data_IF_984145934301
#
_entry.id   IF_984145934301
#
_cell.length_a   1.000
_cell.length_b   1.000
_cell.length_c   1.000
_cell.angle_alpha   90.00
_cell.angle_beta   90.00
_cell.angle_gamma   90.00
#
_symmetry.space_group_name_H-M   'P 1'
#
loop_
_entity.id
_entity.type
_entity.pdbx_description
1 polymer ?
#
# COMPACT_ATOMS: atom_id res chain seq x y z
N UNK A 1 48.29 -19.94 25.69
CA UNK A 1 46.62 -20.08 25.81
C UNK A 1 45.93 -20.92 24.94
N UNK A 2 45.72 -21.84 24.60
CA UNK A 2 45.04 -22.13 23.46
C UNK A 2 43.51 -22.01 23.67
N UNK A 3 42.91 -21.67 22.75
CA UNK A 3 41.43 -21.22 22.91
C UNK A 3 40.29 -22.61 22.28
N UNK A 4 40.60 -23.18 22.70
CA UNK A 4 39.60 -24.63 22.36
C UNK A 4 38.21 -24.04 22.20
N UNK A 5 37.99 -24.13 21.12
CA UNK A 5 36.94 -23.92 20.59
C UNK A 5 36.00 -24.95 20.80
N UNK A 6 34.60 -24.80 21.26
CA UNK A 6 34.03 -26.30 21.96
C UNK A 6 33.42 -26.66 20.65
N UNK A 7 33.01 -28.28 20.41
CA UNK A 7 32.57 -28.92 19.38
C UNK A 7 31.15 -28.42 19.28
N UNK A 8 30.58 -27.78 18.03
CA UNK A 8 29.19 -27.81 17.57
C UNK A 8 28.66 -28.97 18.37
N UNK A 9 27.55 -28.53 18.58
CA UNK A 9 26.03 -29.50 19.35
C UNK A 9 25.88 -30.46 18.12
N UNK A 10 25.51 -31.86 19.17
CA UNK A 10 25.34 -32.48 18.09
C UNK A 10 24.25 -32.35 17.47
N UNK A 11 24.08 -32.09 15.97
CA UNK A 11 23.10 -32.10 14.90
C UNK A 11 21.90 -33.09 15.50
N UNK A 12 20.47 -32.78 15.68
CA UNK A 12 19.78 -33.44 16.10
C UNK A 12 18.97 -34.79 14.90
N UNK A 13 18.48 -35.77 15.75
CA UNK A 13 18.17 -36.71 14.60
C UNK A 13 16.62 -35.90 13.67
N UNK A 14 16.85 -36.08 12.36
CA UNK A 14 15.58 -35.37 11.30
C UNK A 14 14.25 -36.21 11.93
N UNK A 15 14.26 -37.16 12.40
CA UNK A 15 12.74 -37.60 12.79
C UNK A 15 12.22 -36.74 14.45
N UNK A 16 13.16 -36.46 15.27
CA UNK A 16 13.25 -35.62 16.40
C UNK A 16 12.79 -34.18 16.00
N UNK A 17 13.34 -33.80 14.98
CA UNK A 17 13.35 -32.22 14.47
C UNK A 17 11.92 -31.96 13.71
N UNK A 18 11.44 -33.04 12.76
CA UNK A 18 10.37 -33.10 12.05
C UNK A 18 8.87 -33.33 13.16
N UNK A 19 9.60 -34.25 14.40
CA UNK A 19 8.26 -34.15 15.22
C UNK A 19 8.28 -33.43 16.51
N UNK A 20 8.91 -32.89 16.57
CA UNK A 20 9.29 -30.92 17.12
C UNK A 20 8.48 -30.01 16.40
N UNK A 21 8.91 -29.83 15.04
CA UNK A 21 8.45 -29.72 13.88
C UNK A 21 6.37 -29.67 14.30
N UNK A 22 5.98 -30.49 13.89
CA UNK A 22 4.39 -31.33 13.99
C UNK A 22 3.73 -30.71 15.28
N UNK A 23 5.00 -30.94 16.29
CA UNK A 23 4.32 -30.13 17.67
C UNK A 23 3.67 -29.03 17.41
N UNK A 24 4.60 -28.17 17.25
CA UNK A 24 4.43 -26.79 16.97
C UNK A 24 3.16 -26.15 16.03
N UNK A 25 3.49 -26.62 14.76
CA UNK A 25 2.41 -26.56 13.47
C UNK A 25 0.74 -26.78 14.42
N UNK A 26 0.87 -27.94 15.26
CA UNK A 26 -0.45 -28.06 16.05
C UNK A 26 -0.86 -27.15 17.25
N UNK A 27 0.35 -26.83 17.77
CA UNK A 27 0.07 -25.62 18.45
C UNK A 27 -0.21 -24.17 17.65
N UNK A 28 0.32 -23.61 16.83
CA UNK A 28 -0.16 -22.89 15.71
C UNK A 28 -1.46 -22.66 15.42
N UNK A 29 -2.14 -23.86 14.76
CA UNK A 29 -3.21 -24.19 14.48
C UNK A 29 -4.00 -23.84 15.17
N UNK A 30 -4.18 -24.36 16.42
CA UNK A 30 -4.83 -24.27 17.63
C UNK A 30 -5.22 -23.19 18.28
N UNK A 31 -3.66 -21.83 17.97
CA UNK A 31 -3.95 -20.52 18.88
C UNK A 31 -4.40 -20.13 17.40
N UNK A 32 -4.41 -20.34 16.07
CA UNK A 32 -5.08 -19.17 15.16
C UNK A 32 -6.32 -19.66 15.11
N UNK A 33 -7.01 -21.01 15.76
CA UNK A 33 -8.62 -21.36 15.65
C UNK A 33 -9.47 -20.71 17.19
N UNK A 34 -8.38 -20.15 17.87
CA UNK A 34 -9.02 -19.52 19.50
C UNK A 34 -8.89 -17.99 18.73
N UNK A 35 -8.19 -17.48 18.53
CA UNK A 35 -7.68 -15.85 17.80
C UNK A 35 -9.21 -16.07 16.74
N UNK A 36 -9.82 -16.79 16.13
CA UNK A 36 -10.70 -16.82 15.29
C UNK A 36 -12.30 -16.62 15.52
N UNK A 37 -12.10 -17.41 17.04
CA UNK A 37 -13.63 -17.40 17.59
C UNK A 37 -13.36 -16.07 18.82
N UNK A 38 -12.54 -15.84 18.95
CA UNK A 38 -12.65 -14.53 20.23
C UNK A 38 -12.71 -13.38 18.99
N UNK A 39 -12.30 -13.20 17.68
CA UNK A 39 -12.52 -12.26 16.38
C UNK A 39 -14.06 -12.47 16.44
N UNK A 40 -14.54 -13.19 16.17
CA UNK A 40 -16.30 -13.85 16.13
C UNK A 40 -17.00 -13.09 17.17
N UNK A 41 -16.75 -12.96 18.21
CA UNK A 41 -17.46 -12.73 19.50
C UNK A 41 -17.34 -11.33 19.72
N UNK A 42 -15.87 -10.80 19.32
CA UNK A 42 -16.05 -9.18 18.51
C UNK A 42 -17.09 -8.63 17.96
N UNK A 43 -17.19 -9.47 17.08
CA UNK A 43 -18.05 -9.03 15.70
C UNK A 43 -19.93 -9.38 16.46
N UNK A 44 -20.26 -10.22 17.45
CA UNK A 44 -21.24 -10.45 18.16
C UNK A 44 -21.59 -9.48 18.79
N UNK A 45 -20.34 -8.44 19.85
CA UNK A 45 -20.72 -7.61 20.72
C UNK A 45 -20.92 -6.64 19.75
N UNK A 46 -20.54 -6.16 18.83
CA UNK A 46 -21.06 -4.71 18.23
C UNK A 46 -22.34 -4.82 17.36
N UNK A 47 -23.05 -5.92 17.51
CA UNK A 47 -24.71 -5.95 17.11
C UNK A 47 -24.87 -6.66 15.70
N UNK A 48 -26.18 -6.60 15.65
CA UNK A 48 -26.63 -7.25 14.10
C UNK A 48 -26.27 -6.29 13.24
N UNK A 49 -26.57 -4.50 13.16
CA UNK A 49 -26.85 -3.66 12.51
C UNK A 49 -25.33 -3.21 12.23
N UNK A 50 -24.06 -3.48 12.83
CA UNK A 50 -22.90 -3.16 12.27
C UNK A 50 -22.08 -3.84 10.75
N UNK A 51 -22.08 -2.74 10.29
CA UNK A 51 -21.77 -3.21 8.78
C UNK A 51 -19.96 -3.55 8.73
N UNK A 52 -19.66 -4.09 7.34
CA UNK A 52 -18.49 -4.44 7.46
C UNK A 52 -17.58 -3.56 7.45
N UNK A 53 -17.83 -2.18 7.18
CA UNK A 53 -16.41 -1.10 7.79
C UNK A 53 -16.39 -0.65 9.09
N UNK A 54 -17.58 -1.02 9.88
CA UNK A 54 -17.34 -1.16 11.51
C UNK A 54 -16.62 -2.49 12.01
N UNK A 55 -16.42 -3.03 11.62
CA UNK A 55 -15.40 -4.76 11.72
C UNK A 55 -13.66 -4.10 11.88
N UNK A 56 -13.46 -3.16 10.63
CA UNK A 56 -12.27 -3.14 10.17
C UNK A 56 -11.89 -1.72 11.07
N UNK A 57 -10.52 -1.96 11.68
CA UNK A 57 -9.88 -1.11 12.67
C UNK A 57 -8.58 -0.84 12.54
N UNK A 58 -8.13 -0.06 11.63
CA UNK A 58 -6.90 0.56 11.36
C UNK A 58 -5.80 0.88 11.68
N UNK A 59 -6.35 1.87 13.06
CA UNK A 59 -5.79 2.11 14.07
C UNK A 59 -5.22 0.35 15.37
N UNK A 60 -6.31 -0.11 15.47
CA UNK A 60 -5.98 -1.21 16.24
C UNK A 60 -5.18 -2.19 15.52
N UNK A 61 -5.45 -2.56 14.04
CA UNK A 61 -4.68 -3.29 13.27
C UNK A 61 -3.17 -2.95 13.36
N UNK A 62 -2.44 -1.78 12.93
CA UNK A 62 -1.59 -0.76 13.00
C UNK A 62 -1.07 -1.43 14.40
N UNK A 63 -1.49 -1.15 15.81
CA UNK A 63 -1.00 -1.55 17.03
C UNK A 63 -0.12 -3.00 17.21
N UNK A 64 -1.20 -3.90 16.70
CA UNK A 64 -1.08 -5.48 16.73
C UNK A 64 0.36 -5.36 15.76
N UNK A 65 0.31 -5.03 14.35
CA UNK A 65 1.36 -5.23 13.25
C UNK A 65 2.73 -4.79 14.34
N UNK A 66 2.08 -3.41 15.25
CA UNK A 66 3.69 -2.92 16.09
C UNK A 66 4.33 -4.15 16.77
N UNK A 67 3.44 -4.12 17.82
CA UNK A 67 3.93 -5.16 18.71
C UNK A 67 4.11 -6.54 18.33
N UNK A 68 4.02 -6.58 16.87
CA UNK A 68 4.53 -8.14 16.47
C UNK A 68 5.96 -8.19 16.12
N UNK A 69 6.41 -6.72 15.13
CA UNK A 69 7.91 -6.36 15.22
C UNK A 69 8.46 -5.96 16.82
N UNK A 70 7.97 -5.17 17.57
CA UNK A 70 8.83 -5.17 19.14
C UNK A 70 8.61 -6.39 19.36
N UNK A 71 8.10 -7.20 18.98
CA UNK A 71 8.24 -8.95 20.20
C UNK A 71 9.13 -9.69 18.97
N UNK A 72 9.75 -9.40 17.83
CA UNK A 72 10.31 -10.11 17.10
C UNK A 72 11.48 -10.55 17.20
N UNK A 73 12.23 -11.98 17.47
CA UNK A 73 13.74 -11.85 18.33
C UNK A 73 13.97 -12.93 17.04
N UNK A 74 13.97 -13.20 16.20
CA UNK A 74 13.99 -13.60 14.06
C UNK A 74 13.56 -15.03 14.60
N UNK A 75 14.41 -16.15 13.80
CA UNK A 75 14.76 -15.51 13.12
C UNK A 75 14.25 -15.27 11.21
N UNK A 76 12.87 -14.95 11.29
CA UNK A 76 12.37 -14.35 10.55
C UNK A 76 12.16 -13.02 10.41
N UNK A 77 12.19 -12.75 9.07
CA UNK A 77 12.24 -11.58 9.28
C UNK A 77 10.98 -10.52 10.02
N UNK A 78 10.75 -8.99 9.98
CA UNK A 78 10.07 -8.17 10.27
C UNK A 78 8.83 -8.37 9.16
N UNK A 79 9.06 -8.31 8.30
CA UNK A 79 7.94 -8.06 7.04
C UNK A 79 7.54 -9.42 6.77
N UNK A 80 7.90 -10.72 6.88
CA UNK A 80 7.32 -12.08 6.67
C UNK A 80 6.23 -12.26 8.17
N UNK A 81 6.76 -11.90 9.44
CA UNK A 81 6.24 -11.73 10.22
C UNK A 81 4.43 -10.97 9.89
N UNK A 82 4.89 -9.56 9.93
CA UNK A 82 3.75 -8.84 9.73
C UNK A 82 2.88 -9.27 8.68
N UNK A 83 3.52 -9.80 7.77
CA UNK A 83 2.65 -9.88 6.93
C UNK A 83 1.66 -11.39 6.93
N UNK A 84 2.44 -12.46 7.71
CA UNK A 84 1.44 -14.05 8.31
C UNK A 84 0.44 -12.91 9.51
N UNK A 85 0.73 -11.76 10.22
CA UNK A 85 -0.19 -11.65 11.14
C UNK A 85 -1.70 -11.12 10.69
N UNK A 86 -1.15 -10.34 9.32
CA UNK A 86 -1.97 -9.70 8.46
C UNK A 86 -2.88 -10.25 7.79
N UNK A 87 -2.36 -11.47 7.64
CA UNK A 87 -3.42 -12.89 6.45
C UNK A 87 -3.80 -13.47 7.74
N UNK A 88 -3.85 -13.50 8.87
CA UNK A 88 -4.49 -14.24 10.14
C UNK A 88 -6.03 -13.12 10.61
N UNK A 89 -5.36 -12.12 10.16
CA UNK A 89 -6.05 -10.60 10.80
C UNK A 89 -7.34 -10.66 10.37
N UNK A 90 -6.61 -10.68 8.52
CA UNK A 90 -7.70 -10.69 7.30
C UNK A 90 -8.66 -12.03 7.18
N UNK A 91 -8.24 -12.77 7.57
CA UNK A 91 -9.29 -14.28 7.02
C UNK A 91 -10.49 -14.18 8.78
N UNK A 92 -9.96 -13.59 10.20
CA UNK A 92 -10.61 -13.70 11.27
C UNK A 92 -11.91 -12.70 10.74
N UNK A 93 -11.66 -11.51 9.91
CA UNK A 93 -12.26 -10.14 10.00
C UNK A 93 -13.35 -10.81 8.63
N UNK A 94 -13.12 -11.50 7.31
CA UNK A 94 -13.48 -12.22 6.40
C UNK A 94 -15.06 -13.00 7.11
N UNK A 95 -14.54 -13.56 7.78
CA UNK A 95 -15.70 -14.23 8.78
C UNK A 95 -17.05 -13.85 9.06
N UNK A 96 -17.07 -12.57 9.14
CA UNK A 96 -18.01 -11.65 9.28
C UNK A 96 -18.55 -11.08 8.01
N UNK A 97 -17.77 -9.82 7.40
CA UNK A 97 -18.35 -9.83 5.88
C UNK A 97 -16.91 -9.54 5.55
N UNK A 98 -16.42 -10.07 3.97
CA UNK A 98 -15.33 -9.58 3.47
C UNK A 98 -15.59 -8.19 2.88
N UNK A 99 -14.52 -6.92 3.16
CA UNK A 99 -14.62 -5.68 2.93
C UNK A 99 -14.14 -5.71 1.45
N UNK A 100 -14.94 -4.35 0.77
CA UNK A 100 -15.08 -5.04 -0.58
C UNK A 100 -14.02 -3.53 -0.73
N UNK A 101 -13.32 -3.68 -1.72
CA UNK A 101 -11.83 -2.62 -2.00
C UNK A 101 -11.81 -2.04 -3.52
N UNK A 102 -12.03 -1.11 -3.74
CA UNK A 102 -11.91 -0.27 -5.09
C UNK A 102 -10.80 -0.32 -4.92
N UNK A 103 -9.55 -0.32 -6.11
CA UNK A 103 -8.81 -0.25 -6.80
C UNK A 103 -8.41 -0.24 -8.26
N UNK A 104 -7.58 0.57 -8.93
CA UNK A 104 -7.40 0.84 -9.81
C UNK A 104 -6.78 -0.28 -10.31
N UNK A 105 -7.74 -1.07 -11.77
CA UNK A 105 -7.47 -1.89 -12.66
C UNK A 105 -7.01 -2.29 -13.75
N UNK A 106 -6.42 -2.75 -14.39
CA UNK A 106 -7.15 -4.27 -14.05
C UNK A 106 -6.68 -4.97 -13.11
N UNK A 107 -6.99 -6.10 -13.06
CA UNK A 107 -6.31 -7.67 -11.74
C UNK A 107 -4.99 -7.70 -12.34
N UNK A 108 -4.07 -7.80 -11.35
CA UNK A 108 -2.52 -8.02 -11.54
C UNK A 108 -1.99 -6.74 -11.53
N UNK A 109 -2.40 -5.98 -11.15
CA UNK A 109 -1.80 -4.01 -11.13
C UNK A 109 -0.96 -4.37 -9.83
N UNK A 110 -0.12 -3.42 -9.71
CA UNK A 110 0.60 -2.93 -8.50
C UNK A 110 -0.63 -2.04 -7.71
N UNK A 111 -1.26 -1.58 -7.86
CA UNK A 111 -2.75 -1.39 -6.93
C UNK A 111 -3.30 -2.53 -6.05
N UNK A 112 -3.41 -3.58 -7.55
CA UNK A 112 -4.04 -4.96 -6.50
C UNK A 112 -2.94 -5.44 -5.73
N UNK A 113 -1.66 -5.32 -5.87
CA UNK A 113 -0.88 -5.54 -4.85
C UNK A 113 -0.90 -4.99 -3.20
N UNK A 114 -0.73 -3.61 -3.16
CA UNK A 114 -0.93 -2.89 -2.43
C UNK A 114 -2.61 -3.03 -1.26
N UNK A 115 -3.77 -3.54 -2.38
CA UNK A 115 -4.88 -4.07 -1.37
C UNK A 115 -4.16 -4.90 -0.38
N UNK A 116 -3.70 -5.84 -1.48
CA UNK A 116 -3.24 -7.34 -0.48
C UNK A 116 -2.49 -7.58 0.37
N UNK A 117 -1.71 -6.33 0.17
CA UNK A 117 -0.73 -6.04 0.86
C UNK A 117 -0.90 -5.19 2.38
N UNK A 118 -2.47 -4.89 2.17
CA UNK A 118 -2.53 -3.82 3.32
C UNK A 118 -3.89 -4.65 3.68
N UNK A 119 -4.84 -4.89 3.12
CA UNK A 119 -6.51 -5.69 3.93
C UNK A 119 -5.95 -7.02 3.89
N UNK A 120 -4.29 -7.72 2.69
CA UNK A 120 -4.82 -9.28 3.42
C UNK A 120 -5.49 -9.82 2.09
N UNK A 121 -5.33 -11.31 2.17
CA UNK A 121 -6.18 -11.92 1.01
C UNK A 121 -7.83 -12.47 0.97
N UNK A 122 -8.14 -12.11 1.99
CA UNK A 122 -9.86 -12.70 2.29
C UNK A 122 -10.79 -11.18 2.01
N UNK A 123 -10.11 -9.78 1.61
CA UNK A 123 -10.59 -8.75 1.24
C UNK A 123 -10.81 -9.03 0.02
N UNK A 124 -12.39 -8.41 -0.81
CA UNK A 124 -13.41 -8.68 -2.18
C UNK A 124 -12.26 -7.15 -2.80
N UNK A 125 -11.36 -7.54 -3.53
CA UNK A 125 -11.03 -6.40 -4.17
C UNK A 125 -11.78 -6.39 -5.53
N UNK A 126 -12.27 -4.95 -6.33
CA UNK A 126 -13.10 -4.55 -7.20
C UNK A 126 -11.98 -3.50 -8.34
N UNK A 127 -11.66 -3.90 -9.28
CA UNK A 127 -10.72 -3.52 -10.11
C UNK A 127 -11.65 -2.29 -10.47
N UNK A 128 -11.59 -1.01 -10.72
CA UNK A 128 -12.14 0.31 -11.65
C UNK A 128 -11.29 0.60 -12.28
N UNK A 129 -12.02 1.11 -13.52
CA UNK A 129 -10.97 1.86 -15.08
C UNK A 129 -10.63 2.54 -14.54
N UNK A 130 -10.93 3.79 -13.22
CA UNK A 130 -9.88 4.72 -13.17
C UNK A 130 -9.63 5.20 -11.46
N UNK A 131 -9.07 5.94 -11.13
CA UNK A 131 -9.16 6.43 -9.65
C UNK A 131 -10.31 7.57 -9.45
N UNK A 132 -10.69 8.05 -10.36
CA UNK A 132 -11.91 8.90 -10.36
C UNK A 132 -12.92 7.68 -10.15
N UNK A 133 -12.99 6.78 -10.58
CA UNK A 133 -14.27 5.51 -10.48
C UNK A 133 -13.88 4.87 -8.83
N UNK A 134 -12.64 5.08 -8.71
CA UNK A 134 -11.95 4.23 -7.16
C UNK A 134 -12.87 5.16 -5.75
N UNK A 135 -12.94 6.17 -6.10
CA UNK A 135 -13.59 7.75 -5.18
C UNK A 135 -14.87 8.11 -5.40
N UNK A 136 -15.67 7.72 -6.22
CA UNK A 136 -17.10 7.43 -6.56
C UNK A 136 -17.52 6.16 -6.11
N UNK A 137 -16.79 4.93 -6.38
CA UNK A 137 -17.84 3.86 -5.59
C UNK A 137 -17.21 3.91 -3.96
N UNK A 138 -16.50 4.69 -3.22
CA UNK A 138 -16.29 4.76 -1.61
C UNK A 138 -17.12 6.13 -1.80
N UNK A 139 -17.50 6.75 -2.64
CA UNK A 139 -18.50 7.85 -1.91
C UNK A 139 -20.00 7.42 -1.92
N UNK A 140 -20.49 6.62 -2.91
CA UNK A 140 -21.87 5.68 -3.02
C UNK A 140 -21.71 4.90 -2.25
N UNK A 141 -20.69 4.37 -1.10
CA UNK A 141 -20.81 3.45 -0.33
C UNK A 141 -21.02 1.82 -1.29
N UNK A 142 -20.80 1.71 -2.65
CA UNK A 142 -20.30 0.31 -3.01
C UNK A 142 -19.63 -0.15 -2.68
N UNK A 143 -18.07 0.22 -2.61
CA UNK A 143 -16.83 0.09 -2.01
C UNK A 143 -16.62 0.41 -0.67
N UNK A 144 -16.32 -0.40 0.66
CA UNK A 144 -15.45 0.33 1.61
C UNK A 144 -14.87 0.96 2.15
N UNK A 145 -13.42 0.83 1.16
CA UNK A 145 -12.59 1.36 1.22
C UNK A 145 -11.83 1.39 -0.35
N UNK A 146 -11.18 2.19 -0.80
CA UNK A 146 -9.91 2.37 -2.21
C UNK A 146 -9.00 2.34 -1.79
N UNK A 147 -7.96 2.29 -2.99
CA UNK A 147 -6.62 1.91 -2.72
C UNK A 147 -6.21 2.44 -4.26
N UNK A 148 -5.61 4.02 -3.92
CA UNK A 148 -5.05 4.43 -5.00
C UNK A 148 -3.68 5.14 -4.67
N UNK A 149 -2.89 5.30 -5.65
CA UNK A 149 -1.39 5.36 -5.88
C UNK A 149 -1.57 7.13 -5.63
N UNK A 150 -0.68 7.58 -4.49
CA UNK A 150 -0.49 8.70 -4.83
C UNK A 150 1.12 9.34 -4.94
N UNK A 151 1.61 8.34 -5.16
CA UNK A 151 3.30 8.65 -5.28
C UNK A 151 4.09 8.02 -5.53
N UNK A 152 4.85 8.31 -6.57
CA UNK A 152 6.55 7.20 -6.93
C UNK A 152 7.43 7.50 -6.68
N UNK A 153 8.52 6.86 -6.36
CA UNK A 153 9.77 7.87 -5.68
C UNK A 153 10.48 8.15 -7.17
N UNK A 154 10.24 7.42 -8.26
CA UNK A 154 11.25 7.69 -9.31
C UNK A 154 10.27 8.94 -10.26
N UNK A 155 9.04 9.20 -10.08
CA UNK A 155 8.39 9.66 -11.00
C UNK A 155 7.24 11.41 -10.32
N UNK A 156 7.35 10.96 -8.79
CA UNK A 156 6.74 11.66 -7.87
C UNK A 156 5.38 11.92 -7.63
N UNK A 157 5.00 12.79 -7.73
CA UNK A 157 2.98 12.74 -7.18
C UNK A 157 2.10 12.31 -8.81
N UNK A 158 1.38 11.95 -7.92
CA UNK A 158 0.25 11.24 -9.20
C UNK A 158 -0.98 11.95 -9.18
N UNK A 159 -0.81 13.14 -9.81
CA UNK A 159 -1.65 14.51 -9.72
C UNK A 159 -3.27 13.98 -9.58
N UNK A 160 -3.52 13.33 -10.43
CA UNK A 160 -5.40 12.98 -10.45
C UNK A 160 -5.51 12.36 -9.19
N UNK A 161 -4.60 11.88 -8.23
CA UNK A 161 -5.22 11.46 -7.03
C UNK A 161 -5.16 12.78 -6.29
N UNK A 162 -4.53 13.72 -6.13
CA UNK A 162 -5.06 15.09 -5.62
C UNK A 162 -5.91 16.16 -6.18
N UNK A 163 -5.87 16.05 -7.42
CA UNK A 163 -7.24 17.25 -7.87
C UNK A 163 -8.19 16.05 -7.40
N UNK A 164 -9.04 15.00 -7.27
CA UNK A 164 -9.84 14.39 -6.79
C UNK A 164 -10.22 14.89 -5.45
N UNK A 165 -9.13 14.82 -3.99
CA UNK A 165 -9.32 15.41 -2.99
C UNK A 165 -9.75 16.86 -3.14
N UNK A 166 -9.33 18.01 -4.03
CA UNK A 166 -10.27 19.08 -4.23
C UNK A 166 -11.76 19.18 -4.08
N UNK A 167 -12.56 18.32 -4.07
CA UNK A 167 -13.73 17.97 -4.75
C UNK A 167 -14.31 17.14 -3.53
N UNK A 168 -13.89 16.33 -3.78
CA UNK A 168 -14.25 14.75 -2.87
C UNK A 168 -14.26 14.96 -1.65
N UNK A 169 -15.12 14.43 -0.65
CA UNK A 169 -15.50 14.44 0.37
C UNK A 169 -14.55 13.18 1.12
N UNK A 170 -14.07 12.08 0.42
CA UNK A 170 -13.62 11.31 1.31
C UNK A 170 -12.25 11.61 2.22
N UNK A 171 -12.21 10.91 2.71
CA UNK A 171 -11.45 10.54 3.72
C UNK A 171 -10.13 9.55 3.38
N UNK A 172 -8.65 10.35 3.64
CA UNK A 172 -7.91 9.11 4.15
C UNK A 172 -7.60 8.22 5.30
N UNK A 173 -7.67 6.66 5.19
CA UNK A 173 -7.78 6.11 6.48
C UNK A 173 -6.68 5.04 6.62
N UNK A 174 -5.60 5.38 5.95
CA UNK A 174 -4.29 4.45 5.90
C UNK A 174 -3.52 5.09 4.74
N UNK A 175 -2.33 4.06 4.54
CA UNK A 175 -1.18 3.91 3.49
C UNK A 175 -0.98 3.00 3.38
N UNK A 176 -0.32 2.32 1.93
CA UNK A 176 0.47 1.20 2.24
C UNK A 176 1.54 1.89 0.91
N UNK A 177 2.84 1.19 1.51
CA UNK A 177 3.78 1.09 0.46
C UNK A 177 4.17 0.42 0.15
N UNK A 178 4.42 0.23 -1.39
CA UNK A 178 5.12 -1.43 -2.38
C UNK A 178 6.09 -0.67 -3.05
N UNK A 179 6.93 -1.77 -2.68
CA UNK A 179 8.41 -1.82 -3.54
C UNK A 179 7.64 -2.70 -4.67
N UNK A 180 8.39 -1.55 -5.99
CA UNK A 180 7.69 -1.96 -7.28
C UNK A 180 9.17 -2.86 -7.72
N UNK A 181 8.77 -3.94 -8.61
CA UNK A 181 9.82 -4.95 -8.83
C UNK A 181 9.20 -5.27 -10.24
N UNK A 182 10.14 -5.08 -11.87
CA UNK A 182 9.67 -5.43 -12.80
C UNK A 182 10.25 -7.25 -13.05
N UNK A 183 9.20 -7.66 -13.83
CA UNK A 183 10.07 -8.62 -14.03
C UNK A 183 9.95 -9.27 -15.85
N UNK A 184 10.26 -9.78 -16.69
CA UNK A 184 9.67 -10.22 -17.53
C UNK A 184 9.32 -11.39 -17.90
N UNK A 185 8.05 -11.49 -18.13
CA UNK A 185 6.97 -12.46 -18.12
C UNK A 185 6.59 -12.94 -19.04
N UNK A 186 6.83 -14.24 -19.50
CA UNK A 186 6.44 -14.97 -20.64
C UNK A 186 5.58 -16.24 -20.28
N UNK A 187 4.99 -16.85 -21.51
CA UNK A 187 4.03 -18.38 -21.35
C UNK A 187 5.32 -19.09 -21.55
N UNK A 188 6.10 -19.13 -22.39
CA UNK A 188 7.61 -20.16 -22.48
C UNK A 188 8.21 -20.06 -21.08
N UNK A 189 8.57 -19.30 -20.73
CA UNK A 189 9.26 -18.79 -19.63
C UNK A 189 10.76 -18.70 -20.21
N UNK A 190 11.29 -18.95 -21.40
CA UNK A 190 12.42 -18.94 -22.37
C UNK A 190 12.35 -17.88 -22.68
N UNK A 191 13.74 -16.76 -22.90
CA UNK A 191 14.35 -15.93 -23.42
C UNK A 191 14.08 -15.82 -24.61
N UNK A 192 14.61 -16.96 -25.50
CA UNK A 192 14.93 -17.26 -26.70
C UNK A 192 13.61 -16.71 -27.62
N UNK A 193 12.11 -17.40 -26.75
CA UNK A 193 11.22 -17.45 -28.07
C UNK A 193 10.30 -15.60 -28.14
N UNK A 194 11.41 -15.19 -27.55
CA UNK A 194 10.71 -13.88 -27.18
C UNK A 194 10.67 -12.71 -28.52
N UNK A 195 10.04 -12.02 -28.82
CA UNK A 195 9.98 -11.66 -29.98
C UNK A 195 9.48 -9.65 -29.99
N UNK A 196 8.08 -9.94 -29.11
CA UNK A 196 7.74 -8.91 -28.59
C UNK A 196 7.55 -8.76 -27.32
N UNK A 197 7.16 -7.35 -26.64
CA UNK A 197 7.42 -6.89 -25.52
C UNK A 197 5.97 -6.15 -24.98
N UNK A 198 5.33 -6.45 -24.19
CA UNK A 198 3.94 -5.55 -24.15
C UNK A 198 4.43 -4.88 -22.63
N UNK A 199 4.33 -3.88 -22.22
CA UNK A 199 4.11 -2.99 -20.68
C UNK A 199 3.68 -1.38 -21.21
N UNK A 200 3.69 -0.89 -20.25
CA UNK A 200 3.25 0.48 -19.73
C UNK A 200 4.92 1.42 -20.10
N UNK A 201 4.66 2.54 -20.95
CA UNK A 201 5.75 3.02 -21.34
C UNK A 201 6.54 3.34 -20.33
N UNK A 202 6.55 3.67 -18.88
CA UNK A 202 7.11 3.87 -18.21
C UNK A 202 7.84 2.91 -17.83
N UNK A 203 7.55 1.42 -17.86
CA UNK A 203 7.63 0.31 -17.60
C UNK A 203 9.03 -0.05 -18.43
N UNK A 204 9.04 0.21 -19.72
CA UNK A 204 10.01 0.60 -20.76
C UNK A 204 10.93 1.40 -20.40
N UNK A 205 10.48 2.36 -19.81
CA UNK A 205 11.81 3.41 -19.01
C UNK A 205 12.58 3.04 -17.82
N UNK A 206 11.89 2.51 -17.09
CA UNK A 206 12.79 1.62 -15.96
C UNK A 206 13.44 0.42 -16.46
N UNK A 207 13.41 0.36 -17.41
CA UNK A 207 14.21 -1.37 -17.78
C UNK A 207 14.86 -0.96 -19.34
N UNK A 208 15.15 0.61 -19.44
CA UNK A 208 15.46 0.30 -20.69
C UNK A 208 17.56 0.05 -20.81
N UNK A 209 18.11 -0.01 -20.09
CA UNK A 209 19.25 -0.55 -19.80
C UNK A 209 19.49 -2.17 -19.94
N UNK A 210 18.57 -2.64 -19.55
CA UNK A 210 18.54 -4.47 -18.92
C UNK A 210 18.43 -5.05 -21.17
N UNK A 211 17.30 -3.81 -20.76
CA UNK A 211 16.08 -4.16 -22.42
C UNK A 211 17.16 -4.32 -23.59
N UNK A 212 18.43 -3.35 -23.56
CA UNK A 212 19.01 -2.87 -24.64
C UNK A 212 20.52 -3.79 -24.41
N UNK A 213 20.48 -4.23 -23.02
CA UNK A 213 21.63 -5.40 -23.19
C UNK A 213 21.30 -6.70 -23.37
N UNK A 214 20.13 -7.00 -23.40
CA UNK A 214 19.78 -8.69 -23.32
C UNK A 214 18.40 -8.82 -24.55
N UNK A 215 17.92 -7.88 -24.82
CA UNK A 215 17.23 -8.27 -26.26
C UNK A 215 17.06 -7.05 -26.93
N UNK A 216 18.10 -6.51 -27.27
CA UNK A 216 18.41 -5.41 -28.38
C UNK A 216 17.33 -5.23 -29.37
N UNK A 217 16.56 -6.12 -29.92
CA UNK A 217 15.85 -6.03 -31.13
C UNK A 217 14.13 -6.99 -31.07
N UNK A 218 14.18 -6.61 -30.04
CA UNK A 218 12.61 -7.09 -29.34
C UNK A 218 11.52 -6.12 -29.71
N UNK A 219 10.81 -6.09 -30.45
CA UNK A 219 9.03 -5.02 -30.53
C UNK A 219 8.96 -4.96 -29.38
N UNK A 220 8.93 -3.49 -28.60
CA UNK A 220 8.67 -2.89 -27.89
C UNK A 220 6.96 -2.67 -28.09
N UNK A 221 6.16 -3.02 -27.44
CA UNK A 221 4.31 -2.48 -27.96
C UNK A 221 3.96 -1.60 -26.83
N UNK A 222 3.57 -0.73 -26.07
CA UNK A 222 2.63 0.12 -25.53
C UNK A 222 1.76 -0.26 -25.38
N UNK A 223 1.35 -0.42 -23.86
CA UNK A 223 -0.21 -0.63 -23.40
C UNK A 223 -0.12 -0.08 -22.68
N UNK A 224 -1.87 0.37 -22.11
CA UNK A 224 -2.18 0.79 -20.91
C UNK A 224 -2.13 0.92 -19.85
N UNK A 225 -1.18 -0.34 -19.31
CA UNK A 225 -1.03 -0.79 -17.82
C UNK A 225 -0.26 -2.07 -18.11
N UNK A 226 0.86 -2.55 -17.25
CA UNK A 226 1.85 -3.53 -17.17
C UNK A 226 0.44 -5.12 -16.86
N UNK A 227 -0.25 -4.91 -16.36
CA UNK A 227 -1.03 -6.23 -16.70
C UNK A 227 -2.20 -6.35 -17.79
N UNK A 228 -2.82 -5.15 -18.54
CA UNK A 228 -2.65 -5.63 -19.63
C UNK A 228 -1.73 -5.81 -20.77
N UNK A 229 -0.63 -5.80 -20.46
CA UNK A 229 0.67 -6.10 -21.35
C UNK A 229 0.50 -7.99 -20.79
N UNK A 230 0.41 -8.10 -20.15
CA UNK A 230 0.73 -9.15 -19.19
C UNK A 230 -0.93 -10.43 -19.83
N UNK A 231 -2.20 -9.97 -20.03
CA UNK A 231 -2.98 -10.45 -20.43
C UNK A 231 -2.81 -10.19 -21.87
N UNK A 232 -2.16 -9.86 -22.40
CA UNK A 232 -1.84 -9.80 -23.86
C UNK A 232 -0.69 -11.41 -24.41
N UNK A 233 0.51 -10.84 -23.67
CA UNK A 233 1.42 -11.95 -23.29
C UNK A 233 1.03 -13.20 -23.21
N UNK A 234 -0.09 -13.59 -22.62
CA UNK A 234 -0.34 -14.91 -22.08
C UNK A 234 -0.79 -15.69 -23.16
N UNK A 235 -1.26 -14.70 -24.66
CA UNK A 235 -2.01 -15.89 -25.90
C UNK A 235 -0.93 -16.37 -26.74
N UNK A 236 0.70 -15.89 -26.64
CA UNK A 236 1.38 -16.30 -27.68
C UNK A 236 2.62 -16.70 -26.90
N UNK A 237 3.19 -17.34 -27.37
CA UNK A 237 4.88 -17.92 -26.76
C UNK A 237 5.89 -17.17 -27.38
N UNK A 238 5.97 -16.47 -28.88
CA UNK A 238 6.80 -15.29 -28.74
C UNK A 238 6.18 -13.87 -28.29
N UNK A 239 5.67 -13.71 -27.21
CA UNK A 239 4.97 -13.06 -26.55
C UNK A 239 5.28 -12.72 -25.42
N UNK A 240 6.22 -11.23 -24.57
CA UNK A 240 6.23 -11.28 -22.98
C UNK A 240 5.48 -10.02 -22.48
N UNK A 241 5.37 -9.56 -20.92
CA UNK A 241 5.28 -8.63 -20.61
C UNK A 241 5.96 -8.14 -19.44
N UNK A 242 6.60 -7.21 -19.54
CA UNK A 242 7.22 -6.15 -18.45
C UNK A 242 6.55 -6.05 -17.45
N UNK A 243 5.87 -6.81 -16.32
CA UNK A 243 4.91 -6.35 -15.04
C UNK A 243 5.39 -6.66 -13.85
N UNK A 244 4.96 -6.70 -13.19
CA UNK A 244 4.49 -6.80 -11.22
C UNK A 244 4.45 -8.75 -11.16
N UNK A 245 5.05 -8.97 -10.14
CA UNK A 245 4.99 -10.75 -9.97
C UNK A 245 3.31 -11.27 -9.69
N UNK A 246 2.17 -10.65 -9.54
CA UNK A 246 1.09 -10.98 -9.39
C UNK A 246 0.71 -10.62 -10.81
N UNK A 247 0.73 -10.15 -11.51
CA UNK A 247 0.38 -10.38 -12.90
C UNK A 247 0.86 -11.62 -13.71
N UNK A 248 2.06 -11.89 -13.11
CA UNK A 248 2.33 -13.34 -13.80
C UNK A 248 0.82 -14.76 -12.77
N UNK A 249 0.88 -14.39 -12.04
CA UNK A 249 0.25 -15.17 -11.27
C UNK A 249 -1.21 -15.19 -11.76
N UNK A 250 -1.89 -14.01 -11.97
CA UNK A 250 -3.39 -13.30 -12.93
C UNK A 250 -3.02 -14.45 -13.80
N UNK A 251 -2.09 -13.91 -14.93
CA UNK A 251 -2.15 -14.56 -16.31
C UNK A 251 -1.48 -15.80 -16.78
N UNK A 252 -1.46 -16.65 -15.65
CA UNK A 252 -0.31 -17.76 -15.75
C UNK A 252 0.84 -17.65 -16.33
N UNK A 253 1.53 -16.33 -16.33
CA UNK A 253 2.71 -16.22 -16.94
C UNK A 253 4.34 -16.75 -16.16
N UNK A 254 4.88 -17.18 -16.03
CA UNK A 254 6.12 -17.48 -15.82
C UNK A 254 7.51 -16.59 -15.91
N UNK A 255 7.93 -16.40 -14.90
CA UNK A 255 9.40 -15.34 -14.86
C UNK A 255 10.47 -15.83 -16.04
N UNK A 256 10.55 -15.26 -16.81
CA UNK A 256 11.43 -15.17 -18.09
C UNK A 256 13.19 -15.18 -17.15
N UNK A 257 13.35 -14.33 -16.36
CA UNK A 257 14.16 -14.27 -15.25
C UNK A 257 13.59 -14.00 -14.05
N UNK A 258 14.65 -14.65 -12.66
CA UNK A 258 14.04 -14.54 -11.50
C UNK A 258 14.01 -13.65 -10.51
N UNK A 259 15.05 -13.07 -10.93
CA UNK A 259 15.62 -11.68 -10.23
C UNK A 259 14.46 -10.72 -11.16
N UNK A 260 14.23 -9.43 -10.73
CA UNK A 260 13.99 -7.82 -11.52
C UNK A 260 14.78 -7.68 -12.28
N UNK A 261 14.18 -6.64 -12.96
CA UNK A 261 14.61 -6.69 -14.54
C UNK A 261 15.12 -4.41 -14.53
N UNK A 262 14.65 -4.07 -13.54
CA UNK A 262 14.49 -2.48 -13.50
C UNK A 262 16.29 -1.89 -13.44
N UNK A 263 16.11 -0.79 -13.94
CA UNK A 263 17.56 -0.32 -13.66
C UNK A 263 18.01 -0.11 -12.64
N UNK A 264 16.63 0.55 -11.81
CA UNK A 264 17.09 1.18 -10.71
C UNK A 264 16.13 0.43 -9.51
N UNK A 265 16.55 -0.44 -7.88
CA UNK A 265 16.34 -1.13 -7.33
C UNK A 265 15.54 -0.56 -6.65
N UNK A 266 15.26 0.69 -6.41
CA UNK A 266 14.95 1.39 -4.88
C UNK A 266 13.16 2.26 -5.43
N UNK A 267 12.47 1.72 -6.69
CA UNK A 267 10.89 1.87 -6.95
C UNK A 267 10.14 1.75 -5.74
N UNK A 268 9.75 2.70 -5.27
CA UNK A 268 8.79 2.58 -4.09
C UNK A 268 7.59 3.25 -4.98
N UNK A 269 6.11 3.10 -4.61
CA UNK A 269 5.04 3.59 -4.54
C UNK A 269 4.12 3.61 -3.54
N UNK A 270 3.83 4.58 -2.96
CA UNK A 270 2.82 5.10 -2.05
C UNK A 270 1.20 4.91 -2.22
N UNK A 271 0.69 4.31 -1.78
CA UNK A 271 -0.98 4.33 -1.53
C UNK A 271 -1.80 4.72 -0.67
N UNK A 272 -2.72 5.51 -0.70
CA UNK A 272 -3.75 5.66 0.01
C UNK A 272 -4.63 4.72 -0.30
N UNK A 273 -5.00 4.61 1.46
CA UNK A 273 -6.50 3.91 1.39
C UNK A 273 -7.47 5.18 1.59
N UNK A 274 -8.53 5.13 0.99
CA UNK A 274 -9.75 5.29 0.86
C UNK A 274 -10.86 4.92 2.24
N UNK A 275 -11.33 6.23 2.50
CA UNK A 275 -12.58 5.73 3.22
C UNK A 275 -13.58 6.88 3.58
N UNK A 276 -14.73 6.55 4.16
CA UNK A 276 -15.95 8.27 4.83
C UNK A 276 -15.54 8.44 6.15
N UNK A 277 -14.83 8.25 6.97
CA UNK A 277 -14.43 8.36 8.09
C UNK A 277 -12.83 8.67 8.39
N UNK A 278 -12.83 9.21 9.87
CA UNK A 278 -11.81 9.25 10.32
C UNK A 278 -11.32 8.36 11.64
N UNK A 279 -10.22 7.63 12.01
CA UNK A 279 -10.00 6.46 13.14
C UNK A 279 -9.70 7.22 14.13
N UNK A 280 -9.79 6.53 15.02
CA UNK A 280 -9.01 7.10 16.50
C UNK A 280 -7.34 7.23 16.37
N UNK A 281 -6.90 7.97 17.23
CA UNK A 281 -4.95 7.31 17.22
C UNK A 281 -4.72 5.84 17.19
N UNK A 282 -3.46 5.71 16.17
CA UNK A 282 -2.51 4.61 16.54
C UNK A 282 -1.42 4.87 17.30
N UNK A 283 -0.98 5.76 17.57
CA UNK A 283 -0.12 6.13 18.74
C UNK A 283 1.28 6.46 17.66
N UNK A 284 1.44 6.30 16.31
CA UNK A 284 2.48 6.60 14.96
C UNK A 284 1.52 6.92 13.88
N UNK A 285 1.02 8.07 13.69
CA UNK A 285 -0.02 8.47 13.04
C UNK A 285 0.15 9.54 11.97
N UNK A 286 -0.32 9.65 10.66
CA UNK A 286 -0.29 10.80 10.03
C UNK A 286 -1.28 11.21 9.61
N UNK A 287 -0.98 12.96 9.82
CA UNK A 287 -2.77 13.82 9.20
C UNK A 287 -2.38 14.57 8.07
N UNK A 288 -3.01 14.47 7.11
CA UNK A 288 -2.74 14.98 5.75
C UNK A 288 -3.86 16.19 5.63
N UNK A 289 -3.52 17.19 5.35
CA UNK A 289 -4.56 18.52 5.12
C UNK A 289 -4.47 19.28 3.95
N UNK A 290 -4.92 19.70 3.20
CA UNK A 290 -5.54 20.56 2.25
C UNK A 290 -5.89 22.01 2.38
N UNK A 291 -4.59 23.07 2.40
CA UNK A 291 -4.59 23.49 2.50
C UNK A 291 -4.91 25.49 1.95
N UNK A 292 -6.03 26.24 1.80
CA UNK A 292 -6.03 26.93 0.52
C UNK A 292 -5.57 28.52 0.69
N UNK A 293 -4.70 29.40 0.18
CA UNK A 293 -4.50 30.05 0.34
C UNK A 293 -4.28 31.78 -0.66
N UNK A 294 -4.52 32.68 -0.13
CA UNK A 294 -4.18 33.65 -1.31
C UNK A 294 -3.09 33.81 -1.74
N UNK A 295 -2.98 34.55 -3.14
CA UNK A 295 -1.73 34.96 -3.33
C UNK A 295 -0.89 36.09 -3.17
N UNK A 296 -0.41 36.13 -1.46
CA UNK A 296 0.04 37.42 -1.17
C UNK A 296 1.87 36.79 -0.53
N UNK A 297 2.77 38.31 -0.53
CA UNK A 297 3.93 37.91 0.12
C UNK A 297 3.94 37.26 1.47
N UNK A 298 4.26 35.99 1.75
CA UNK A 298 4.96 35.30 3.36
C UNK A 298 3.53 34.58 3.30
N UNK A 299 2.14 34.23 2.06
CA UNK A 299 1.49 33.03 2.54
C UNK A 299 1.93 32.03 3.08
N UNK A 300 3.33 31.66 2.22
CA UNK A 300 3.69 30.00 2.42
C UNK A 300 4.41 30.08 4.09
N UNK A 301 5.06 30.86 3.92
CA UNK A 301 5.32 30.90 5.33
C UNK A 301 4.60 31.25 6.87
N UNK A 302 3.06 31.94 6.40
CA UNK A 302 2.39 31.68 7.73
C UNK A 302 1.51 30.25 7.69
N UNK A 303 1.81 29.39 6.68
CA UNK A 303 0.74 28.40 6.03
C UNK A 303 2.06 27.33 7.66
N UNK A 304 3.46 27.36 6.92
CA UNK A 304 4.78 26.83 7.81
C UNK A 304 4.91 26.68 9.35
N UNK A 305 4.81 27.99 9.60
CA UNK A 305 4.98 28.79 11.07
C UNK A 305 4.32 27.84 12.05
N UNK A 306 3.01 27.86 12.39
CA UNK A 306 2.22 27.12 13.23
C UNK A 306 2.94 25.55 13.82
N UNK A 307 2.99 24.83 12.44
CA UNK A 307 3.64 23.52 12.57
C UNK A 307 5.31 23.43 13.01
N UNK A 308 6.01 24.39 12.94
CA UNK A 308 6.70 24.22 13.24
C UNK A 308 7.57 24.67 15.11
N UNK A 309 6.49 25.81 15.23
CA UNK A 309 6.48 26.55 16.92
C UNK A 309 5.77 25.35 17.61
N UNK A 310 4.92 24.73 17.45
CA UNK A 310 3.95 23.48 17.95
C UNK A 310 4.91 22.30 17.56
N UNK A 311 6.55 22.05 17.06
CA UNK A 311 7.03 20.94 17.01
C UNK A 311 6.65 19.91 16.11
N UNK A 312 6.01 19.95 15.25
CA UNK A 312 4.86 19.31 14.07
C UNK A 312 6.04 19.21 12.71
N UNK A 313 6.64 17.46 12.29
CA UNK A 313 7.09 17.32 11.48
C UNK A 313 6.56 17.09 10.49
N UNK A 314 7.11 18.18 8.97
CA UNK A 314 6.13 18.03 7.97
C UNK A 314 6.96 16.93 7.17
N UNK A 315 6.06 16.19 6.46
CA UNK A 315 6.99 14.93 5.96
C UNK A 315 6.77 15.05 3.80
N UNK A 316 5.25 16.15 4.03
CA UNK A 316 5.61 16.63 2.45
C UNK A 316 4.82 17.78 2.72
N UNK A 317 5.04 18.24 1.40
CA UNK A 317 4.43 19.52 0.97
C UNK A 317 4.09 19.64 -0.88
N UNK A 318 3.16 19.43 -1.88
CA UNK A 318 2.95 19.89 -2.65
C UNK A 318 1.44 20.42 -2.98
N UNK A 319 2.18 21.68 -4.35
CA UNK A 319 1.38 22.97 -4.41
C UNK A 319 0.50 22.43 -5.67
N UNK A 320 -0.60 22.62 -5.83
CA UNK A 320 -1.94 22.67 -6.73
C UNK A 320 -2.28 23.98 -7.20
N UNK A 321 -2.39 24.48 -8.53
CA UNK A 321 -3.44 25.09 -8.70
C UNK A 321 -5.07 25.10 -7.81
N UNK A 322 -5.30 26.52 -7.53
CA UNK A 322 -7.29 25.97 -7.14
C UNK A 322 -8.13 26.33 -8.20
N UNK A 323 -8.84 25.07 -8.39
CA UNK A 323 -9.76 25.28 -9.69
C UNK A 323 -10.70 26.38 -8.92
N UNK A 324 -10.82 26.96 -8.37
CA UNK A 324 -12.42 27.33 -7.67
C UNK A 324 -11.54 29.35 -7.61
N UNK A 325 -10.32 29.93 -8.02
CA UNK A 325 -10.70 31.38 -8.59
C UNK A 325 -8.91 31.12 -8.87
N UNK A 326 -8.96 31.93 -10.31
CA UNK A 326 -7.40 32.42 -10.56
C UNK A 326 -6.06 32.97 -9.99
N UNK A 327 -5.34 32.10 -9.95
CA UNK A 327 -4.06 32.68 -8.84
C UNK A 327 -4.33 32.22 -7.53
N UNK A 328 -4.89 31.54 -7.18
CA UNK A 328 -5.07 30.72 -5.96
C UNK A 328 -4.64 29.19 -5.78
N UNK A 329 -3.83 28.71 -4.71
CA UNK A 329 -3.17 27.58 -4.91
C UNK A 329 -3.43 27.02 -3.61
N UNK A 330 -3.47 25.47 -3.93
CA UNK A 330 -3.82 24.71 -3.16
C UNK A 330 -2.70 23.66 -2.28
N UNK A 331 -2.32 23.40 -0.98
CA UNK A 331 -1.34 22.92 -0.51
C UNK A 331 -2.08 21.79 0.18
N UNK A 332 -1.28 20.38 -0.20
CA UNK A 332 -1.43 19.76 0.20
C UNK A 332 -0.30 19.10 1.44
N UNK A 333 -0.15 19.14 2.62
CA UNK A 333 0.76 19.09 3.72
C UNK A 333 0.39 17.58 4.51
N UNK A 334 1.15 16.80 4.84
CA UNK A 334 1.46 15.58 5.15
C UNK A 334 2.49 16.05 6.38
N UNK A 335 1.60 15.51 7.90
CA UNK A 335 2.22 15.78 9.32
C UNK A 335 2.21 14.72 10.30
N UNK A 336 3.42 14.73 10.53
CA UNK A 336 3.56 13.89 11.79
C UNK A 336 2.32 14.46 12.86
N UNK A 337 1.54 12.85 13.20
CA UNK A 337 1.24 12.71 14.04
C UNK A 337 -0.29 12.91 14.19
N UNK A 338 -1.35 12.69 14.94
CA UNK A 338 -2.82 12.51 14.90
C UNK A 338 -3.61 14.07 14.91
N UNK A 339 -4.60 14.19 14.14
CA UNK A 339 -5.27 15.59 14.39
C UNK A 339 -6.18 15.57 16.05
N UNK A 340 -6.13 14.26 16.33
CA UNK A 340 -6.35 14.55 18.49
C UNK A 340 -5.36 15.33 18.90
N UNK A 341 -4.17 14.90 18.31
CA UNK A 341 -2.89 15.42 19.29
C UNK A 341 -2.71 16.55 19.87
N UNK A 342 -3.10 17.49 21.49
CA UNK A 342 -2.97 18.94 21.27
C UNK A 342 -1.87 19.46 20.30
N UNK A 343 -0.77 19.17 20.23
CA UNK A 343 -0.33 19.96 19.60
C UNK A 343 -0.75 20.58 18.18
N UNK A 344 -1.08 19.37 17.19
CA UNK A 344 -1.84 19.08 16.08
C UNK A 344 -2.79 20.34 16.36
N UNK A 345 -3.87 19.99 17.41
CA UNK A 345 -4.85 20.91 17.19
C UNK A 345 -4.77 22.49 17.37
N UNK A 346 -3.33 22.87 18.25
CA UNK A 346 -3.12 23.79 18.38
C UNK A 346 -2.57 24.84 17.24
N UNK A 347 -1.76 23.66 16.11
CA UNK A 347 -1.10 24.29 15.09
C UNK A 347 -1.94 24.32 14.33
N UNK A 348 -3.21 23.69 13.92
CA UNK A 348 -4.32 23.69 12.77
C UNK A 348 -5.36 25.08 13.37
N UNK A 349 -5.46 25.36 14.60
CA UNK A 349 -5.97 26.56 14.85
C UNK A 349 -5.39 27.39 14.68
N UNK A 350 -4.51 27.38 14.92
CA UNK A 350 -3.68 29.01 14.37
C UNK A 350 -3.41 29.22 12.99
N UNK A 351 -3.45 28.06 12.41
CA UNK A 351 -3.35 28.05 10.89
C UNK A 351 -4.42 28.21 10.03
N UNK A 352 -5.55 28.29 10.34
CA UNK A 352 -6.59 28.91 10.64
C UNK A 352 -7.13 30.04 10.35
N UNK A 353 -6.51 31.07 11.06
CA UNK A 353 -6.31 32.60 11.39
C UNK A 353 -5.78 33.05 9.55
N UNK A 354 -4.87 32.08 9.47
CA UNK A 354 -3.87 32.67 8.53
C UNK A 354 -4.38 32.17 6.72
N UNK A 355 -4.90 31.37 6.65
CA UNK A 355 -5.47 31.02 5.22
C UNK A 355 -7.09 31.16 4.92
N UNK A 356 -7.42 30.79 3.69
CA UNK A 356 -8.57 30.93 3.52
C UNK A 356 -9.14 29.48 3.40
N UNK A 357 -8.82 28.58 3.63
CA UNK A 357 -9.45 27.18 4.01
C UNK A 357 -8.73 25.87 4.46
N UNK A 358 -8.67 25.50 5.55
CA UNK A 358 -8.30 24.31 5.78
C UNK A 358 -9.11 22.94 5.45
N UNK A 359 -8.97 21.98 4.97
CA UNK A 359 -9.90 20.89 4.39
C UNK A 359 -8.95 19.60 5.26
N UNK A 360 -9.38 19.03 6.06
CA UNK A 360 -8.91 18.14 6.86
C UNK A 360 -8.95 16.65 5.85
N UNK A 361 -7.81 16.05 5.30
CA UNK A 361 -8.35 14.91 3.95
C UNK A 361 -8.60 13.63 5.05
N UNK A 362 -7.45 13.27 6.18
CA UNK A 362 -7.44 12.19 7.34
C UNK A 362 -6.65 12.33 8.31
N UNK A 363 -6.67 11.63 9.32
CA UNK A 363 -5.88 11.06 10.00
C UNK A 363 -5.55 9.51 10.33
N UNK A 364 -4.28 9.28 10.05
CA UNK A 364 -4.00 7.86 9.55
C UNK A 364 -2.67 6.89 9.90
N UNK A 365 -2.69 5.79 10.36
CA UNK A 365 -1.51 5.03 10.98
C UNK A 365 -0.62 4.93 9.60
N UNK A 366 0.51 5.11 10.69
CA UNK A 366 1.77 5.16 9.15
C UNK A 366 1.94 3.54 8.68
N UNK A 367 2.59 3.37 7.53
CA UNK A 367 2.26 2.02 7.10
C UNK A 367 3.46 1.31 7.82
N UNK A 368 2.72 -0.15 8.08
CA UNK A 368 3.59 -1.01 8.96
C UNK A 368 4.14 -1.66 8.12
N UNK A 369 5.76 -1.94 7.79
CA UNK A 369 6.58 -2.78 6.61
C UNK A 369 5.78 -4.22 6.50
#
# INVERSE_FOLDING_TARGET
MSNELEPPAPAMDLAEVRTRIDGIDRAIQNLIAERARWAHQVGLAKGPLAAAVDYYRPEREAQVLRMVVDRNEGPLSDEVLVHVFREIMSACLAQQEPLKIGYLGPEGTFSQQAVLKHFGRSAHGLPMASIEEVFQEVENGNADFGVVPVENSGQGTIQITLDMFLTSNIKICGEAELRVHQYLLSRSGRIDDIERIYSHPQSFAQTQSWLRGNLPKVEKIPVSSNAEGARRARNSDDAAAIAGESAGLVYGLKKVITRPIEDHADNTTRFLVLGRQIFPPSGHDRTSVLVFIKDQPGALFNVLSPFAKHGITMNRIESRPSHQAKWEYAFFIDLAGHVDDEPMQRALSELDAHVAQIKLLGSYPVAVP
#
